data_IF_435182882976
#
_entry.id   IF_435182882976
#
_cell.length_a   1.000
_cell.length_b   1.000
_cell.length_c   1.000
_cell.angle_alpha   90.00
_cell.angle_beta   90.00
_cell.angle_gamma   90.00
#
_symmetry.space_group_name_H-M   'P 1'
#
loop_
_entity.id
_entity.type
_entity.pdbx_description
1 polymer ?
#
# COMPACT_ATOMS: atom_id res chain seq x y z
N UNK A 1 9.08 -10.52 4.66
CA UNK A 1 8.53 -11.62 5.56
C UNK A 1 7.36 -11.61 6.17
N UNK A 2 6.15 -11.96 5.67
CA UNK A 2 4.96 -11.82 6.51
C UNK A 2 4.79 -13.32 7.22
N UNK A 3 4.51 -13.46 8.17
CA UNK A 3 4.36 -14.43 9.22
C UNK A 3 3.18 -15.19 8.69
N UNK A 4 3.07 -16.32 8.76
CA UNK A 4 1.38 -17.01 8.80
C UNK A 4 0.14 -16.51 9.44
N UNK A 5 -1.11 -16.92 9.25
CA UNK A 5 -2.21 -16.71 9.41
C UNK A 5 -2.38 -15.01 9.48
N UNK A 6 -1.38 -14.07 9.19
CA UNK A 6 -1.98 -12.49 8.86
C UNK A 6 -3.10 -11.91 7.49
N UNK A 7 -3.73 -11.31 8.08
CA UNK A 7 -4.59 -10.97 7.43
C UNK A 7 -4.34 -9.72 6.66
N UNK A 8 -3.55 -8.69 7.36
CA UNK A 8 -3.76 -7.17 6.67
C UNK A 8 -2.18 -6.88 7.10
N UNK A 9 -1.84 -6.12 6.43
CA UNK A 9 0.02 -5.29 7.10
C UNK A 9 -0.37 -3.60 6.29
N UNK A 10 0.16 -2.85 7.14
CA UNK A 10 0.42 -1.60 7.04
C UNK A 10 1.90 -1.26 5.79
N UNK A 11 1.71 -0.51 5.10
CA UNK A 11 3.31 -0.13 4.55
C UNK A 11 3.34 1.19 4.84
N UNK A 12 4.29 1.48 6.15
CA UNK A 12 4.51 2.82 6.15
C UNK A 12 6.02 2.87 5.56
N UNK A 13 5.70 4.15 5.23
CA UNK A 13 6.79 5.17 4.73
C UNK A 13 7.42 5.77 5.67
N UNK A 14 9.13 5.87 5.82
CA UNK A 14 9.87 6.50 6.28
C UNK A 14 9.39 8.30 6.78
N UNK A 15 8.92 8.74 5.58
CA UNK A 15 9.16 10.04 5.68
C UNK A 15 7.17 10.13 6.28
N UNK A 16 6.71 9.74 6.82
CA UNK A 16 5.02 9.24 7.54
C UNK A 16 5.69 10.02 9.14
N UNK A 17 4.88 10.82 9.25
CA UNK A 17 5.17 11.69 11.00
C UNK A 17 3.51 11.63 11.38
N UNK A 18 2.95 10.30 12.55
CA UNK A 18 1.59 10.56 12.70
C UNK A 18 1.30 12.05 13.48
N UNK A 19 1.79 12.83 13.86
CA UNK A 19 1.32 14.39 13.42
C UNK A 19 0.84 14.97 12.38
N UNK A 20 0.91 13.94 10.95
CA UNK A 20 0.37 14.65 9.95
C UNK A 20 -0.76 13.79 9.74
N UNK A 21 -1.51 12.69 9.97
CA UNK A 21 -2.24 12.06 10.16
C UNK A 21 -3.72 12.65 10.67
N UNK A 22 -4.28 13.26 10.08
CA UNK A 22 -5.62 13.80 9.88
C UNK A 22 -5.62 15.31 10.50
N UNK A 23 -5.90 16.11 9.75
CA UNK A 23 -6.21 17.31 10.24
C UNK A 23 -5.20 18.80 9.75
N UNK A 24 -3.57 17.35 8.89
CA UNK A 24 -2.83 19.68 8.51
C UNK A 24 -3.43 19.23 7.17
N UNK A 25 -4.05 20.15 6.86
CA UNK A 25 -4.08 21.29 5.54
C UNK A 25 -3.81 21.53 4.73
N UNK A 26 -2.15 21.27 4.99
CA UNK A 26 -1.23 22.29 4.58
C UNK A 26 0.34 21.21 4.32
N UNK A 27 1.09 20.63 3.90
CA UNK A 27 1.56 19.78 3.68
C UNK A 27 1.82 18.77 1.97
N UNK A 28 2.77 18.49 1.89
CA UNK A 28 2.88 17.82 0.75
C UNK A 28 2.77 16.43 0.89
N UNK A 29 1.98 15.23 0.25
CA UNK A 29 1.63 13.78 0.84
C UNK A 29 2.91 13.28 0.70
N UNK A 30 3.47 13.03 1.98
CA UNK A 30 4.89 11.91 1.59
C UNK A 30 4.33 10.65 1.54
N UNK A 31 4.13 10.11 0.26
CA UNK A 31 3.98 8.47 0.49
C UNK A 31 4.73 7.94 -0.80
N UNK A 32 4.32 6.85 -1.00
CA UNK A 32 5.22 5.82 -2.11
C UNK A 32 4.06 5.83 -3.10
N UNK A 33 4.95 5.41 -4.49
CA UNK A 33 3.87 5.07 -5.69
C UNK A 33 4.16 3.86 -5.96
N UNK A 34 3.02 3.06 -5.29
CA UNK A 34 2.91 1.52 -5.40
C UNK A 34 2.26 1.35 -7.11
N UNK A 35 3.22 0.39 -7.20
CA UNK A 35 2.92 -0.74 -8.79
C UNK A 35 2.75 -1.97 -8.26
N UNK A 36 2.96 -2.82 -9.09
CA UNK A 36 3.05 -4.41 -8.79
C UNK A 36 2.96 -4.60 -7.22
N UNK A 37 1.85 -5.81 -7.06
CA UNK A 37 1.48 -5.91 -5.82
C UNK A 37 1.71 -7.54 -5.82
N UNK A 38 2.37 -8.50 -5.46
CA UNK A 38 2.70 -9.82 -4.93
C UNK A 38 2.74 -10.74 -3.84
N UNK A 39 2.16 -11.19 -3.38
CA UNK A 39 2.33 -12.53 -2.38
C UNK A 39 2.85 -13.89 -2.77
N UNK A 40 3.67 -14.18 -2.18
CA UNK A 40 4.05 -15.55 -2.26
C UNK A 40 4.02 -16.23 -1.01
N UNK A 41 3.04 -17.59 -1.38
CA UNK A 41 3.03 -18.08 0.25
C UNK A 41 3.59 -19.58 -0.45
N UNK A 42 3.59 -20.65 0.72
CA UNK A 42 4.15 -22.07 0.27
C UNK A 42 3.61 -22.43 -0.84
N UNK A 43 2.64 -22.42 -1.33
CA UNK A 43 1.37 -23.00 -2.57
C UNK A 43 1.12 -22.33 -3.46
N UNK A 44 1.12 -20.92 -3.44
CA UNK A 44 0.87 -20.03 -4.48
C UNK A 44 1.14 -18.63 -4.40
N UNK A 45 1.55 -18.16 -6.13
CA UNK A 45 1.64 -16.56 -5.87
C UNK A 45 0.28 -15.53 -6.39
N UNK A 46 -0.07 -14.75 -5.26
CA UNK A 46 -1.14 -14.48 -5.50
C UNK A 46 -1.01 -12.49 -5.76
N UNK A 47 -1.11 -12.16 -7.13
CA UNK A 47 -1.17 -10.90 -7.89
C UNK A 47 -2.11 -9.92 -7.09
N UNK A 48 -2.20 -8.96 -6.68
CA UNK A 48 -2.81 -8.16 -5.49
C UNK A 48 -3.39 -7.09 -6.29
N UNK A 49 -4.66 -6.76 -6.41
CA UNK A 49 -4.98 -5.77 -7.63
C UNK A 49 -6.03 -4.93 -6.56
N UNK A 50 -6.15 -5.03 -4.99
CA UNK A 50 -7.41 -4.51 -4.40
C UNK A 50 -6.73 -2.85 -4.20
N UNK A 51 -5.55 -2.53 -4.57
CA UNK A 51 -5.09 -1.33 -4.11
C UNK A 51 -5.78 -0.45 -5.43
N UNK A 52 -5.76 -0.87 -6.71
CA UNK A 52 -5.99 -0.25 -7.90
C UNK A 52 -7.84 -0.50 -8.50
N UNK A 53 -8.79 -1.60 -7.51
CA UNK A 53 -9.51 -1.93 -7.40
C UNK A 53 -10.84 -1.04 -6.75
N UNK A 54 -10.28 -1.04 -5.40
CA UNK A 54 -11.29 -0.69 -4.08
C UNK A 54 -11.45 0.69 -4.70
N UNK A 55 -11.84 2.01 -4.32
CA UNK A 55 -12.00 3.20 -4.39
C UNK A 55 -11.39 3.53 -3.32
N UNK A 56 -11.89 3.28 -2.20
CA UNK A 56 -11.99 3.85 -0.61
C UNK A 56 -10.93 2.82 0.15
N UNK A 57 -9.88 2.87 0.21
CA UNK A 57 -9.10 2.04 1.08
C UNK A 57 -8.10 3.08 1.88
N UNK A 58 -8.05 2.58 3.17
CA UNK A 58 -7.12 3.55 3.87
C UNK A 58 -6.06 3.22 3.95
N UNK A 59 -5.52 4.92 3.76
CA UNK A 59 -4.37 5.35 3.74
C UNK A 59 -3.39 5.71 2.32
N UNK A 60 -4.53 4.89 0.93
CA UNK A 60 -4.40 5.05 -0.44
C UNK A 60 -5.23 6.32 -0.91
N UNK A 61 -4.50 7.10 -1.53
CA UNK A 61 -5.04 8.25 -2.66
C UNK A 61 -5.96 7.84 -3.46
N UNK A 62 -6.50 8.76 -4.35
CA UNK A 62 -6.93 8.56 -5.57
C UNK A 62 -6.72 7.84 -6.55
N UNK A 63 -6.67 7.05 -7.24
CA UNK A 63 -6.51 6.41 -8.46
C UNK A 63 -5.48 7.03 -9.56
N UNK A 64 -3.89 6.98 -9.21
CA UNK A 64 -2.87 7.99 -9.95
C UNK A 64 -3.11 7.12 -11.37
N UNK A 65 -2.96 5.93 -11.83
CA UNK A 65 -3.42 5.26 -13.07
C UNK A 65 -3.92 4.04 -13.13
N UNK A 66 -3.86 3.67 -14.02
CA UNK A 66 -4.97 1.93 -14.42
C UNK A 66 -3.98 1.14 -13.55
N UNK A 67 -2.50 0.79 -13.30
CA UNK A 67 -2.08 0.43 -12.86
C UNK A 67 -0.63 1.20 -11.74
N UNK A 68 -1.13 1.71 -11.12
CA UNK A 68 -0.26 2.25 -10.03
C UNK A 68 -1.13 3.65 -8.91
N UNK A 69 -0.81 3.64 -8.11
CA UNK A 69 -1.68 4.05 -6.80
C UNK A 69 -0.62 4.82 -5.99
N UNK A 70 -1.26 5.62 -5.54
CA UNK A 70 0.34 6.76 -4.28
C UNK A 70 -0.57 6.09 -3.07
N UNK A 71 0.26 5.91 -2.13
CA UNK A 71 0.13 6.13 -0.61
C UNK A 71 0.03 7.06 -0.04
N UNK A 72 -0.85 7.61 1.10
CA UNK A 72 -0.74 8.73 2.25
C UNK A 72 0.28 8.61 3.00
N UNK A 73 1.20 7.52 3.05
CA UNK A 73 2.00 7.60 3.65
C UNK A 73 1.89 6.01 4.85
N UNK A 74 0.98 5.93 5.00
CA UNK A 74 0.34 4.80 6.04
C UNK A 74 -0.41 4.34 5.42
N UNK A 75 -0.11 2.74 3.92
CA UNK A 75 -1.43 2.61 3.95
C UNK A 75 -1.68 0.77 3.99
N UNK A 76 -2.94 0.27 4.11
CA UNK A 76 -3.27 -0.85 4.80
C UNK A 76 -3.25 -1.86 3.13
N UNK A 77 -3.28 -2.71 3.28
CA UNK A 77 -3.04 -3.58 2.68
C UNK A 77 -3.77 -5.03 3.02
N UNK A 78 -5.04 -5.68 2.46
CA UNK A 78 -5.46 -7.07 3.08
C UNK A 78 -4.81 -7.49 1.45
N UNK A 79 -4.50 -9.19 3.01
CA UNK A 79 -3.82 -10.07 2.23
C UNK A 79 -4.59 -11.22 1.62
N UNK A 80 -5.72 -10.77 2.17
CA UNK A 80 -7.20 -11.66 1.90
C UNK A 80 -6.97 -12.89 3.18
N UNK A 81 -7.87 -13.86 3.00
CA UNK A 81 -7.87 -15.39 3.77
C UNK A 81 -6.32 -16.10 3.76
N UNK A 82 -5.59 -15.77 3.84
CA UNK A 82 -4.54 -16.73 3.66
C UNK A 82 -4.34 -17.98 4.93
N UNK A 83 -4.93 -19.01 3.80
CA UNK A 83 -4.85 -20.39 4.53
C UNK A 83 -3.71 -20.82 4.75
N UNK A 84 -2.43 -20.32 4.92
CA UNK A 84 -1.48 -21.80 5.48
C UNK A 84 -0.84 -21.09 7.20
N UNK A 85 -0.67 -21.53 7.83
CA UNK A 85 -0.25 -21.59 9.15
C UNK A 85 1.67 -20.97 8.73
N UNK A 86 1.83 -21.25 7.17
CA UNK A 86 3.38 -21.22 6.79
C UNK A 86 3.54 -19.39 6.46
N UNK A 87 4.80 -18.89 6.97
CA UNK A 87 5.08 -17.60 6.61
C UNK A 87 5.31 -17.41 4.97
N UNK A 88 4.89 -15.93 4.56
CA UNK A 88 4.73 -15.84 3.15
C UNK A 88 5.89 -14.76 2.50
N UNK A 89 6.46 -14.34 1.62
CA UNK A 89 6.88 -13.31 1.13
C UNK A 89 6.32 -12.14 0.38
N UNK A 90 5.98 -10.81 1.05
CA UNK A 90 5.23 -9.86 0.20
C UNK A 90 6.44 -9.10 -0.84
N UNK A 91 6.28 -9.05 -1.96
CA UNK A 91 6.91 -8.39 -2.69
C UNK A 91 5.79 -6.78 -2.87
N UNK A 92 6.43 -5.62 -3.45
CA UNK A 92 5.94 -4.82 -3.30
C UNK A 92 6.83 -3.68 -4.62
N UNK A 93 6.35 -3.40 -5.30
CA UNK A 93 7.28 -2.53 -6.41
C UNK A 93 7.06 -0.70 -5.92
N UNK A 94 7.76 -0.29 -6.09
CA UNK A 94 7.95 1.15 -5.79
C UNK A 94 8.51 1.74 -6.98
N UNK A 95 7.56 2.63 -7.77
CA UNK A 95 7.72 3.20 -8.85
C UNK A 95 8.53 4.74 -8.44
N UNK A 96 8.27 5.32 -6.85
CA UNK A 96 8.49 6.25 -7.22
C UNK A 96 8.34 6.57 -5.01
N UNK A 97 8.93 7.74 -5.27
CA UNK A 97 9.00 8.17 -3.53
C UNK A 97 9.33 9.73 -3.53
N UNK A 98 9.02 10.38 -4.10
CA UNK A 98 9.11 11.73 -4.41
C UNK A 98 7.79 12.24 -3.51
N UNK A 99 7.37 13.38 -3.50
CA UNK A 99 6.58 14.34 -3.01
C UNK A 99 5.78 14.09 -4.09
N UNK A 100 4.33 14.20 -3.99
CA UNK A 100 3.12 14.44 -4.98
C UNK A 100 2.40 15.70 -4.40
N UNK A 101 1.86 16.31 -5.44
CA UNK A 101 1.24 18.03 -5.40
C UNK A 101 -0.38 17.22 -5.71
N UNK A 102 -1.18 17.33 -4.82
CA UNK A 102 -2.77 17.46 -5.25
C UNK A 102 -3.55 17.74 -6.57
N UNK A 103 -2.29 18.57 -6.91
CA UNK A 103 -2.95 19.42 -8.27
C UNK A 103 -3.17 19.40 -9.40
N UNK A 104 -1.91 17.73 -9.57
CA UNK A 104 -2.25 17.48 -10.89
C UNK A 104 -3.44 16.08 -11.30
N UNK A 105 -4.64 16.50 -10.60
CA UNK A 105 -5.43 15.80 -11.12
C UNK A 105 -6.57 16.76 -12.18
#
# INVERSE_FOLDING_TARGET
MVPGQIQTVRLVSRLFHPAWAEGSHYGPSRGVLVGKITFFDSNRTHTMTEHLDSPALDGWREKHSAQSRWTSGDAMLSLGDQDPIDPGVLSIEILSDETYEDDDL
#
